data_IF_695463940650
#
_entry.id   IF_695463940650
#
_cell.length_a   1.000
_cell.length_b   1.000
_cell.length_c   1.000
_cell.angle_alpha   90.00
_cell.angle_beta   90.00
_cell.angle_gamma   90.00
#
_symmetry.space_group_name_H-M   'P 1'
#
loop_
_entity.id
_entity.type
_entity.pdbx_description
1 polymer ?
#
# COMPACT_ATOMS: atom_id res chain seq x y z
N UNK A 1 9.49 -1.00 16.35
CA UNK A 1 9.59 0.39 15.85
C UNK A 1 7.77 1.47 15.22
N UNK A 2 7.73 2.64 15.61
CA UNK A 2 7.01 3.30 14.85
C UNK A 2 6.24 3.12 13.76
N UNK A 3 4.91 3.22 13.44
CA UNK A 3 4.12 2.80 12.41
C UNK A 3 4.56 4.36 11.60
N UNK A 4 4.25 4.32 9.88
CA UNK A 4 4.83 5.57 9.24
C UNK A 4 3.99 6.86 9.52
N UNK A 5 4.63 7.61 8.63
CA UNK A 5 3.70 8.81 9.05
C UNK A 5 2.68 9.44 7.64
N UNK A 6 1.88 10.56 7.88
CA UNK A 6 1.31 10.84 6.71
C UNK A 6 1.92 11.83 5.96
N UNK A 7 3.15 12.56 6.44
CA UNK A 7 4.13 12.86 5.52
C UNK A 7 4.90 12.25 4.70
N UNK A 8 5.46 11.28 5.28
CA UNK A 8 6.19 9.93 5.12
C UNK A 8 5.60 9.62 3.71
N UNK A 9 4.70 9.22 3.87
CA UNK A 9 3.47 8.82 2.96
C UNK A 9 3.68 9.38 1.41
N UNK A 10 3.31 10.53 1.63
CA UNK A 10 3.02 11.77 0.83
C UNK A 10 4.42 12.42 -0.32
N UNK A 11 5.35 11.88 0.55
CA UNK A 11 6.66 12.28 0.14
C UNK A 11 7.37 11.01 -0.41
N UNK A 12 6.84 9.87 -0.38
CA UNK A 12 7.06 8.60 -1.02
C UNK A 12 5.94 8.93 -2.33
N UNK A 13 4.91 8.91 -2.37
CA UNK A 13 4.11 9.36 -3.40
C UNK A 13 3.54 10.34 -3.86
N UNK A 14 4.07 10.99 -4.51
CA UNK A 14 3.78 12.48 -5.14
C UNK A 14 2.71 12.78 -5.69
N UNK A 15 1.42 11.34 -6.02
CA UNK A 15 0.51 11.50 -6.72
C UNK A 15 -0.70 11.70 -5.43
N UNK A 16 -0.25 11.63 -3.91
CA UNK A 16 -0.96 11.70 -3.08
C UNK A 16 -1.26 13.11 -2.41
N UNK A 17 -0.87 14.03 -3.40
CA UNK A 17 -0.41 15.41 -2.69
C UNK A 17 -2.05 15.92 -2.52
N UNK A 18 -2.88 15.87 -3.50
CA UNK A 18 -3.85 16.13 -2.82
C UNK A 18 -5.24 15.29 -2.39
N UNK A 19 -4.41 14.29 -1.66
CA UNK A 19 -5.21 13.48 -0.93
C UNK A 19 -5.90 13.83 0.79
N UNK A 20 -6.65 13.79 1.36
CA UNK A 20 -6.84 14.35 2.82
C UNK A 20 -5.73 13.61 3.46
N UNK A 21 -5.07 14.17 5.17
CA UNK A 21 -4.82 13.49 6.08
C UNK A 21 -5.29 12.49 6.92
N UNK A 22 -6.40 12.75 6.90
CA UNK A 22 -7.51 11.60 7.78
C UNK A 22 -7.58 10.23 7.04
N UNK A 23 -7.65 10.15 5.26
CA UNK A 23 -7.43 8.86 4.32
C UNK A 23 -6.33 8.34 4.47
N UNK A 24 -4.79 9.24 4.15
CA UNK A 24 -3.83 8.65 4.56
C UNK A 24 -3.53 7.96 5.84
N UNK A 25 -3.68 8.55 7.19
CA UNK A 25 -3.86 8.21 7.86
C UNK A 25 -4.49 6.89 8.15
N UNK A 26 -5.69 6.36 8.17
CA UNK A 26 -6.91 5.39 7.79
C UNK A 26 -5.33 4.42 6.94
N UNK A 27 -5.02 4.50 5.48
CA UNK A 27 -4.35 3.61 4.70
C UNK A 27 -2.67 3.18 5.72
N UNK A 28 -2.54 3.93 6.71
CA UNK A 28 -1.21 4.03 7.16
C UNK A 28 -2.04 2.85 8.66
N UNK A 29 -2.83 3.01 8.79
CA UNK A 29 -3.13 2.38 10.32
C UNK A 29 -3.88 0.79 9.42
N UNK A 30 -4.46 0.57 8.44
CA UNK A 30 -4.78 -0.75 7.55
C UNK A 30 -3.24 -1.54 7.50
N UNK A 31 -2.57 -0.74 6.50
CA UNK A 31 -1.29 -1.11 6.12
C UNK A 31 -0.22 -1.88 7.15
N UNK A 32 -0.24 -0.94 8.59
CA UNK A 32 0.28 -1.63 9.75
C UNK A 32 -0.14 -2.97 10.21
N UNK A 33 -1.38 -2.97 10.73
CA UNK A 33 -1.65 -4.01 11.02
C UNK A 33 -1.52 -5.41 10.25
N UNK A 34 -1.62 -5.19 8.64
CA UNK A 34 -1.04 -6.64 7.75
C UNK A 34 0.77 -6.21 8.23
N UNK A 35 1.18 -5.55 7.95
CA UNK A 35 2.58 -5.46 8.00
C UNK A 35 3.02 -5.89 9.62
N UNK A 36 2.34 -5.76 10.91
CA UNK A 36 2.56 -6.00 12.17
C UNK A 36 2.40 -7.49 12.79
N UNK A 37 1.44 -8.15 11.56
CA UNK A 37 1.53 -9.47 11.59
C UNK A 37 2.01 -9.98 10.78
N UNK A 38 3.13 -9.81 10.38
CA UNK A 38 4.23 -10.39 9.08
C UNK A 38 5.41 -10.54 10.11
N UNK A 39 6.55 -11.59 9.90
CA UNK A 39 7.52 -11.42 10.37
C UNK A 39 8.65 -10.46 9.78
N UNK A 40 8.42 -9.47 9.52
CA UNK A 40 9.76 -8.02 9.05
C UNK A 40 10.55 -7.95 10.07
N UNK A 41 11.53 -7.82 10.02
CA UNK A 41 12.89 -7.04 10.83
C UNK A 41 11.87 -5.87 10.71
N UNK A 42 12.52 -5.46 12.75
CA UNK A 42 12.29 -3.87 12.86
C UNK A 42 13.14 -3.03 11.85
N UNK A 43 13.90 -3.02 11.51
CA UNK A 43 13.95 -2.16 10.61
C UNK A 43 13.65 -2.03 9.03
N UNK A 44 12.79 -2.97 8.26
CA UNK A 44 11.85 -3.10 7.53
C UNK A 44 10.50 -2.72 7.75
N UNK A 45 10.16 -2.85 8.95
CA UNK A 45 8.78 -2.98 9.21
C UNK A 45 7.98 -1.51 8.64
N UNK A 46 9.17 -0.44 9.15
CA UNK A 46 8.14 0.90 8.91
C UNK A 46 8.12 1.26 7.01
N UNK A 47 9.50 0.77 6.57
CA UNK A 47 9.35 1.10 5.16
C UNK A 47 8.16 -0.52 4.66
N UNK A 48 8.11 -1.24 4.94
CA UNK A 48 6.86 -1.97 4.33
C UNK A 48 5.51 -1.78 4.29
N UNK A 49 5.32 -0.85 5.53
CA UNK A 49 3.93 -0.16 6.08
C UNK A 49 4.08 1.33 4.85
N UNK A 50 4.83 1.96 5.04
CA UNK A 50 4.86 2.94 3.92
C UNK A 50 4.07 2.69 2.79
N UNK A 51 5.38 1.78 1.83
CA UNK A 51 4.65 1.45 0.77
C UNK A 51 3.57 0.60 0.45
N UNK A 52 3.15 0.00 1.35
CA UNK A 52 1.90 -0.97 1.61
C UNK A 52 0.64 -0.05 1.90
N UNK A 53 0.69 1.40 2.47
CA UNK A 53 -0.48 2.81 2.69
C UNK A 53 -0.46 3.19 1.22
N UNK A 54 0.97 3.47 0.62
CA UNK A 54 1.48 4.24 -0.75
C UNK A 54 0.39 2.96 -1.65
N UNK A 55 0.70 2.30 -2.03
CA UNK A 55 -0.20 1.13 -3.03
C UNK A 55 -1.69 1.30 -2.88
N UNK A 56 -2.54 1.41 -1.13
CA UNK A 56 -3.53 1.69 -1.20
C UNK A 56 -4.18 3.01 -1.21
N UNK A 57 -3.53 3.84 -0.41
CA UNK A 57 -3.93 5.16 -1.25
C UNK A 57 -3.78 6.08 -3.11
N UNK A 58 -2.81 5.28 -3.20
CA UNK A 58 -2.71 5.44 -4.80
C UNK A 58 -3.74 4.89 -5.49
N UNK A 59 -4.03 3.65 -5.20
CA UNK A 59 -5.19 2.85 -6.32
C UNK A 59 -6.36 3.06 -5.68
N UNK A 60 -6.74 4.15 -4.26
CA UNK A 60 -8.14 4.58 -4.35
C UNK A 60 -8.69 6.02 -4.83
N UNK A 61 -6.94 6.85 -4.92
CA UNK A 61 -6.83 8.32 -5.46
C UNK A 61 -7.34 7.60 -6.92
N UNK A 62 -7.08 6.89 -7.62
CA UNK A 62 -7.50 6.64 -9.34
C UNK A 62 -8.42 6.00 -9.38
N UNK A 63 -9.09 5.41 -8.68
CA UNK A 63 -10.54 4.83 -8.38
C UNK A 63 -11.74 5.90 -8.77
N UNK A 64 -11.23 6.49 -7.50
CA UNK A 64 -11.98 8.52 -6.97
C UNK A 64 -11.86 9.00 -8.51
N UNK A 65 -10.68 9.27 -8.87
CA UNK A 65 -10.49 9.93 -10.35
C UNK A 65 -11.37 9.03 -11.22
N UNK A 66 -11.04 8.05 -11.72
CA UNK A 66 -12.14 7.36 -12.12
C UNK A 66 -13.76 7.06 -12.78
N UNK A 67 -13.96 7.66 -10.98
CA UNK A 67 -15.59 7.64 -10.81
C UNK A 67 -16.05 8.93 -11.07
N UNK A 68 -15.17 9.84 -10.93
CA UNK A 68 -15.55 11.55 -11.18
C UNK A 68 -15.63 11.65 -12.85
N UNK A 69 -14.96 10.96 -13.84
CA UNK A 69 -15.09 10.89 -15.64
C UNK A 69 -16.26 10.05 -15.47
N UNK A 70 -16.82 8.80 -14.97
CA UNK A 70 -17.48 8.01 -15.60
C UNK A 70 -18.86 8.00 -15.00
N UNK A 71 -19.62 9.42 -14.36
CA UNK A 71 -21.11 9.91 -13.41
C UNK A 71 -22.28 9.66 -14.49
N UNK A 72 -21.99 7.94 -14.98
CA UNK A 72 -23.83 8.09 -15.81
C UNK A 72 -23.96 6.70 -15.34
N UNK A 73 -22.69 5.37 -14.33
CA UNK A 73 -23.24 4.31 -14.17
C UNK A 73 -22.22 3.59 -12.73
N UNK A 74 -22.80 4.22 -11.63
CA UNK A 74 -23.21 2.62 -10.90
C UNK A 74 -23.38 3.56 -9.30
N UNK A 75 -24.68 3.63 -8.79
CA UNK A 75 -24.24 3.81 -7.02
C UNK A 75 -23.82 2.38 -6.30
N UNK A 76 -23.28 2.77 -5.83
CA UNK A 76 -22.77 2.04 -4.58
C UNK A 76 -22.07 0.77 -4.63
N UNK A 77 -21.09 0.24 -4.95
CA UNK A 77 -20.32 -0.88 -4.27
C UNK A 77 -19.26 -0.59 -3.73
N UNK A 78 -19.28 -0.62 -2.44
CA UNK A 78 -17.95 -0.11 -1.64
C UNK A 78 -16.80 -0.47 -1.84
N UNK A 79 -16.03 0.30 -2.26
CA UNK A 79 -14.57 0.44 -2.02
C UNK A 79 -13.55 0.12 -0.91
N UNK A 80 -13.44 -1.73 -1.11
CA UNK A 80 -12.18 -2.62 -0.66
C UNK A 80 -11.30 -2.42 -1.51
N UNK A 81 -10.20 -1.69 -1.50
CA UNK A 81 -8.92 -1.88 -2.00
C UNK A 81 -8.58 -3.22 -1.34
N UNK A 82 -9.16 -4.12 -2.30
CA UNK A 82 -8.39 -5.74 -2.03
C UNK A 82 -6.79 -5.60 -1.88
N UNK A 83 -6.59 -6.37 -1.04
CA UNK A 83 -4.79 -6.41 -0.68
C UNK A 83 -4.22 -7.57 -2.16
N UNK A 84 -5.24 -7.76 -3.24
CA UNK A 84 -5.19 -8.88 -4.04
C UNK A 84 -4.18 -8.29 -5.08
N UNK A 85 -3.87 -7.30 -5.34
CA UNK A 85 -3.00 -6.93 -6.50
C UNK A 85 -1.78 -5.82 -6.36
N UNK A 86 -0.31 -6.60 -5.53
CA UNK A 86 0.15 -5.74 -5.27
C UNK A 86 1.00 -4.94 -6.51
N UNK A 87 0.46 -5.53 -7.91
CA UNK A 87 1.44 -5.64 -9.05
C UNK A 87 0.95 -3.87 -9.63
N UNK A 88 -0.18 -3.53 -9.40
CA UNK A 88 -0.65 -2.39 -9.78
C UNK A 88 -0.30 -1.66 -9.73
N UNK A 89 0.71 -0.94 -9.32
CA UNK A 89 1.33 0.35 -8.70
C UNK A 89 3.04 0.03 -8.06
N UNK A 90 3.80 0.60 -8.02
CA UNK A 90 5.06 0.46 -7.94
C UNK A 90 5.39 0.47 -6.91
N UNK A 91 4.54 1.52 -5.91
CA UNK A 91 4.91 1.05 -4.31
C UNK A 91 4.36 -0.48 -4.05
N UNK A 92 3.12 -1.02 -4.43
CA UNK A 92 2.72 -2.52 -4.42
C UNK A 92 3.68 -3.47 -4.46
N UNK A 93 4.37 -3.21 -5.61
CA UNK A 93 5.64 -3.92 -6.39
C UNK A 93 6.74 -3.93 -5.02
N UNK A 94 7.02 -2.87 -5.00
CA UNK A 94 8.05 -3.01 -4.01
C UNK A 94 7.46 -3.32 -2.36
N UNK A 95 6.86 -3.39 -2.16
CA UNK A 95 5.94 -4.18 -0.85
C UNK A 95 6.41 -5.38 -1.19
N UNK A 96 5.87 -5.90 -1.98
CA UNK A 96 5.99 -7.22 -2.54
C UNK A 96 7.32 -7.74 -2.54
N UNK A 97 7.89 -6.97 -3.02
CA UNK A 97 10.04 -7.57 -2.77
C UNK A 97 10.23 -7.28 -1.72
N UNK A 98 9.90 -6.31 -0.61
CA UNK A 98 10.44 -6.36 1.04
C UNK A 98 9.69 -7.62 1.27
N UNK A 99 8.38 -8.04 1.20
CA UNK A 99 7.81 -9.73 1.93
C UNK A 99 8.59 -10.39 1.39
N UNK A 100 8.84 -10.62 0.05
CA UNK A 100 9.62 -11.80 -0.53
C UNK A 100 11.21 -11.95 0.09
N UNK A 101 11.43 -10.46 0.71
CA UNK A 101 13.26 -10.47 0.88
C UNK A 101 13.08 -10.68 2.43
N UNK A 102 12.15 -10.03 3.34
CA UNK A 102 12.10 -9.92 4.38
C UNK A 102 11.07 -10.97 5.27
N UNK A 103 10.04 -11.07 4.66
CA UNK A 103 8.85 -11.63 5.45
C UNK A 103 8.36 -13.09 5.08
N UNK A 104 8.68 -13.59 3.85
CA UNK A 104 8.32 -14.83 3.28
C UNK A 104 8.61 -15.79 3.96
N UNK A 105 8.02 -16.79 4.99
CA UNK A 105 8.74 -18.01 5.55
C UNK A 105 8.54 -19.19 4.18
N UNK A 106 10.08 -19.12 4.02
CA UNK A 106 9.97 -20.35 2.85
C UNK A 106 9.42 -20.56 1.51
N UNK A 107 9.98 -20.42 0.38
CA UNK A 107 9.97 -20.79 -0.89
C UNK A 107 11.26 -20.11 -1.22
N UNK A 108 12.21 -20.99 -1.34
CA UNK A 108 13.69 -21.13 -2.29
C UNK A 108 13.19 -20.45 -3.28
N UNK A 109 12.88 -19.26 -4.06
CA UNK A 109 13.24 -19.17 -5.63
C UNK A 109 14.40 -19.45 -5.89
N UNK A 110 15.35 -20.33 -5.88
CA UNK A 110 15.83 -20.72 -6.55
C UNK A 110 16.05 -20.75 -8.12
N UNK A 111 16.74 -19.11 -8.69
CA UNK A 111 16.96 -18.75 -10.16
C UNK A 111 18.08 -19.73 -10.20
N UNK A 112 17.80 -20.65 -10.83
CA UNK A 112 18.86 -21.30 -11.73
C UNK A 112 19.46 -20.76 -13.00
N UNK A 113 20.76 -20.21 -12.94
CA UNK A 113 20.99 -19.60 -13.65
C UNK A 113 21.86 -20.77 -14.76
#
# INVERSE_FOLDING_TARGET
MPKSTVENVRLTAAELVGVNNDSIKLFIDDAWLEVDALPFKEEVKEKACRYLACHLAVLNNQNTKSEQVGSLKKEYSGFHSTFTDLKRTVYGQEYLRLYNEYAKKGSLSLVVI
#
